data_IF_813723455810
#
_entry.id   IF_813723455810
#
_cell.length_a   1.000
_cell.length_b   1.000
_cell.length_c   1.000
_cell.angle_alpha   90.00
_cell.angle_beta   90.00
_cell.angle_gamma   90.00
#
_symmetry.space_group_name_H-M   'P 1'
#
loop_
_entity.id
_entity.type
_entity.pdbx_description
1 polymer ?
#
# COMPACT_ATOMS: atom_id res chain seq x y z
N UNK A 1 -9.38 -8.89 -31.72
CA UNK A 1 -9.85 -9.30 -30.52
C UNK A 1 -10.05 -7.90 -29.51
N UNK A 2 -10.39 -7.63 -28.90
CA UNK A 2 -10.46 -6.68 -27.61
C UNK A 2 -9.47 -7.02 -26.58
N UNK A 3 -8.58 -5.63 -26.38
CA UNK A 3 -8.03 -5.59 -24.81
C UNK A 3 -8.74 -6.40 -23.67
N UNK A 4 -8.23 -7.29 -22.63
CA UNK A 4 -8.94 -7.45 -21.82
C UNK A 4 -9.23 -6.40 -20.64
N UNK A 5 -10.32 -6.62 -19.86
CA UNK A 5 -10.59 -5.23 -18.82
C UNK A 5 -10.29 -6.20 -17.46
N UNK A 6 -9.23 -5.13 -17.06
CA UNK A 6 -8.26 -5.62 -15.89
C UNK A 6 -8.83 -4.29 -14.90
N UNK A 7 -9.46 -4.87 -13.65
CA UNK A 7 -10.12 -3.62 -12.89
C UNK A 7 -9.04 -4.55 -11.53
N UNK A 8 -9.11 -2.92 -10.66
CA UNK A 8 -8.26 -3.46 -9.09
C UNK A 8 -9.71 -2.83 -8.55
N UNK A 9 -10.00 -3.51 -7.45
CA UNK A 9 -11.16 -2.88 -6.53
C UNK A 9 -10.59 -3.22 -5.13
N UNK A 10 -10.90 -2.20 -4.27
CA UNK A 10 -10.74 -2.36 -2.57
C UNK A 10 -11.68 -3.27 -2.03
N UNK A 11 -11.57 -4.55 -1.29
CA UNK A 11 -12.51 -5.18 -0.42
C UNK A 11 -12.01 -4.71 0.72
N UNK A 12 -12.69 -4.31 1.61
CA UNK A 12 -12.41 -3.43 2.97
C UNK A 12 -12.48 -4.30 3.78
N UNK A 13 -13.82 -5.15 3.67
CA UNK A 13 -14.13 -6.33 4.35
C UNK A 13 -13.32 -7.73 4.62
N UNK A 14 -12.44 -7.78 3.25
CA UNK A 14 -11.37 -8.83 3.30
C UNK A 14 -10.11 -8.30 3.33
N UNK A 15 -9.99 -6.85 4.03
CA UNK A 15 -8.51 -6.41 3.98
C UNK A 15 -7.49 -6.43 2.59
N UNK A 16 -8.42 -6.69 1.28
CA UNK A 16 -7.44 -6.56 0.42
C UNK A 16 -8.04 -5.97 -0.85
N UNK A 17 -6.97 -5.59 -1.86
CA UNK A 17 -7.12 -5.35 -3.23
C UNK A 17 -7.42 -6.24 -3.79
N UNK A 18 -8.39 -6.61 -4.73
CA UNK A 18 -8.72 -7.76 -5.54
C UNK A 18 -8.58 -7.19 -7.19
N UNK A 19 -7.70 -8.26 -7.56
CA UNK A 19 -7.45 -7.97 -9.08
C UNK A 19 -8.60 -8.75 -10.30
N UNK A 20 -9.44 -8.34 -10.90
CA UNK A 20 -10.00 -9.32 -11.91
C UNK A 20 -9.27 -8.98 -13.20
N UNK A 21 -9.57 -9.95 -14.44
CA UNK A 21 -9.50 -10.17 -15.77
C UNK A 21 -10.69 -10.29 -16.35
N UNK A 22 -11.48 -9.39 -17.14
CA UNK A 22 -12.96 -9.76 -17.67
C UNK A 22 -13.73 -10.36 -16.45
N UNK A 23 -14.09 -9.89 -15.49
CA UNK A 23 -14.18 -10.10 -14.59
C UNK A 23 -14.15 -11.32 -13.49
N UNK A 24 -13.46 -11.92 -13.98
CA UNK A 24 -12.73 -13.19 -14.12
C UNK A 24 -11.59 -13.06 -12.61
N UNK A 25 -11.60 -13.62 -11.10
CA UNK A 25 -10.39 -13.19 -9.92
C UNK A 25 -9.12 -13.72 -10.91
N UNK A 26 -8.42 -12.64 -10.88
CA UNK A 26 -6.84 -12.48 -11.17
C UNK A 26 -5.70 -12.92 -10.11
N UNK A 27 -6.27 -11.87 -8.59
CA UNK A 27 -5.06 -12.48 -7.73
C UNK A 27 -6.11 -11.07 -7.00
N UNK A 28 -5.19 -11.21 -5.68
CA UNK A 28 -4.96 -9.81 -4.55
C UNK A 28 -3.73 -9.16 -4.05
N UNK A 29 -4.46 -8.35 -3.47
CA UNK A 29 -2.73 -7.85 -2.67
C UNK A 29 -3.47 -7.38 -1.32
N UNK A 30 -3.25 -8.42 -0.41
CA UNK A 30 -3.66 -7.75 1.54
C UNK A 30 -3.27 -6.86 1.77
N UNK A 31 -3.68 -6.65 2.73
CA UNK A 31 -3.65 -5.15 3.39
C UNK A 31 -3.98 -4.80 5.25
N UNK A 32 -3.15 -4.36 5.65
CA UNK A 32 -3.51 -3.89 7.39
C UNK A 32 -2.96 -2.78 7.51
N UNK A 33 -4.42 -2.13 7.90
CA UNK A 33 -3.82 -0.71 8.39
C UNK A 33 -4.04 -0.99 9.63
N UNK A 34 -2.82 0.40 10.40
CA UNK A 34 -2.65 0.73 10.97
C UNK A 34 -2.17 2.24 11.58
N UNK A 35 -1.82 2.85 12.33
CA UNK A 35 -1.13 4.37 12.31
C UNK A 35 0.09 4.17 13.43
N UNK A 36 0.89 4.96 12.39
CA UNK A 36 2.09 5.34 13.40
C UNK A 36 1.85 6.14 14.30
N UNK A 37 2.47 5.79 15.24
CA UNK A 37 2.72 7.50 16.44
C UNK A 37 4.46 7.98 15.38
N UNK A 38 3.70 9.34 14.81
CA UNK A 38 4.78 9.71 14.40
C UNK A 38 5.85 10.32 14.97
N UNK A 39 7.20 9.07 14.19
CA UNK A 39 8.49 9.08 14.60
C UNK A 39 8.62 10.60 15.78
N UNK A 40 9.01 10.49 17.09
CA UNK A 40 9.13 11.49 17.81
C UNK A 40 10.79 12.16 17.17
N UNK A 41 10.73 13.08 15.96
CA UNK A 41 11.95 14.24 15.98
C UNK A 41 12.28 15.00 16.88
N UNK A 42 13.57 14.46 17.93
CA UNK A 42 14.09 14.99 18.81
C UNK A 42 14.46 16.65 18.00
N UNK A 43 13.13 17.67 17.89
CA UNK A 43 13.14 18.61 17.29
C UNK A 43 12.85 19.25 18.84
N UNK A 44 14.12 20.07 19.39
CA UNK A 44 14.16 20.61 20.22
C UNK A 44 13.96 22.11 19.25
N UNK A 45 12.83 22.97 19.58
CA UNK A 45 12.40 24.14 18.35
C UNK A 45 11.27 24.57 19.08
N UNK A 46 11.80 25.36 20.13
CA UNK A 46 10.90 26.36 20.60
C UNK A 46 10.41 27.68 19.79
N UNK A 47 8.68 27.66 19.17
CA UNK A 47 8.51 28.56 18.59
C UNK A 47 6.93 28.24 18.73
N UNK A 48 6.05 29.30 18.83
CA UNK A 48 4.73 29.81 19.16
C UNK A 48 4.34 29.98 17.93
N UNK A 49 3.67 28.93 17.62
CA UNK A 49 2.51 29.17 15.93
C UNK A 49 1.03 28.22 16.53
N UNK A 50 -0.03 28.93 16.58
CA UNK A 50 -1.23 28.19 16.32
C UNK A 50 -1.37 27.88 14.60
N UNK A 51 -0.72 26.90 14.51
CA UNK A 51 -0.70 26.06 13.26
C UNK A 51 -1.11 24.80 13.38
N UNK A 52 -2.52 24.79 12.65
CA UNK A 52 -3.29 23.26 13.47
C UNK A 52 -2.57 22.11 12.27
N UNK A 53 -1.86 21.55 12.94
CA UNK A 53 -1.08 20.00 12.65
C UNK A 53 -2.20 19.16 13.62
N UNK A 54 -2.75 18.39 12.47
CA UNK A 54 -3.34 17.20 13.38
C UNK A 54 -2.83 16.64 14.05
N UNK A 55 -3.43 16.40 15.28
CA UNK A 55 -2.54 15.34 16.11
C UNK A 55 -2.73 14.04 16.33
N UNK A 56 -3.72 13.75 14.84
CA UNK A 56 -4.07 12.50 14.89
C UNK A 56 -2.59 11.98 14.22
N UNK A 57 -2.67 10.25 14.42
CA UNK A 57 -1.75 9.69 13.98
C UNK A 57 -1.85 9.58 12.14
N UNK A 58 -0.29 9.43 11.44
CA UNK A 58 -0.21 9.23 9.88
C UNK A 58 -1.08 7.70 10.03
N UNK A 59 -2.67 7.38 9.14
CA UNK A 59 -2.68 6.14 8.63
C UNK A 59 -1.59 5.56 7.82
N UNK A 60 -1.20 4.34 8.26
CA UNK A 60 -0.81 3.37 7.15
C UNK A 60 -1.36 2.41 7.04
N UNK A 61 -0.98 1.96 5.68
CA UNK A 61 -1.49 0.44 4.91
C UNK A 61 -0.01 -0.36 4.70
N UNK A 62 -0.46 -1.65 5.22
CA UNK A 62 1.02 -2.63 5.28
C UNK A 62 0.33 -3.28 4.37
N UNK A 63 1.10 -3.31 2.64
CA UNK A 63 1.06 -4.51 1.90
C UNK A 63 1.83 -5.19 2.44
N UNK A 64 0.76 -6.58 2.71
CA UNK A 64 1.96 -7.80 3.62
C UNK A 64 2.01 -9.17 2.35
N UNK A 65 1.23 -8.91 1.70
CA UNK A 65 1.02 -10.43 0.62
C UNK A 65 0.66 -9.83 -0.44
N UNK A 66 1.01 -10.40 -1.60
CA UNK A 66 0.56 -10.29 -3.13
C UNK A 66 0.68 -11.54 -3.76
N UNK A 67 -0.85 -11.99 -4.35
CA UNK A 67 -0.49 -13.09 -5.47
C UNK A 67 -1.67 -12.23 -6.47
N UNK A 68 -0.96 -13.19 -7.99
CA UNK A 68 -1.64 -13.55 -8.94
C UNK A 68 -1.76 -14.71 -9.19
N UNK A 69 -3.21 -15.45 -9.71
CA UNK A 69 -3.04 -16.66 -10.22
C UNK A 69 -2.50 -17.21 -11.34
N UNK A 70 -1.84 -18.48 -10.80
CA UNK A 70 -0.99 -19.05 -12.37
C UNK A 70 -1.28 -18.88 -13.29
N UNK A 71 -2.70 -18.88 -13.56
CA UNK A 71 -3.46 -18.88 -14.99
C UNK A 71 -3.44 -17.33 -16.09
N UNK A 72 -3.14 -16.63 -14.72
CA UNK A 72 -3.38 -15.21 -15.42
C UNK A 72 -1.40 -14.52 -14.79
N UNK A 73 -0.33 -15.16 -15.07
CA UNK A 73 1.04 -15.11 -15.07
C UNK A 73 1.38 -14.57 -16.37
N UNK A 74 2.83 -13.98 -16.12
CA UNK A 74 3.59 -13.83 -17.29
C UNK A 74 3.25 -12.26 -17.82
N UNK A 75 1.68 -11.45 -17.49
CA UNK A 75 1.24 -10.95 -18.22
C UNK A 75 1.17 -9.39 -17.93
N UNK A 76 2.40 -9.12 -16.99
CA UNK A 76 2.55 -7.77 -16.29
C UNK A 76 1.49 -7.64 -15.01
N UNK A 77 0.93 -8.66 -14.88
CA UNK A 77 -0.70 -7.99 -13.58
C UNK A 77 0.09 -7.69 -12.29
N UNK A 78 1.08 -8.33 -12.01
CA UNK A 78 1.19 -7.95 -10.92
C UNK A 78 1.81 -6.90 -10.64
N UNK A 79 2.55 -6.29 -11.62
CA UNK A 79 2.93 -4.51 -11.38
C UNK A 79 2.28 -3.41 -11.11
N UNK A 80 1.09 -4.24 -12.66
CA UNK A 80 -0.19 -3.02 -12.71
C UNK A 80 -1.09 -3.47 -10.73
N UNK A 81 -1.28 -4.39 -10.86
CA UNK A 81 -2.11 -4.49 -9.48
C UNK A 81 -1.33 -3.85 -8.32
N UNK A 82 0.24 -3.77 -8.13
CA UNK A 82 0.41 -3.26 -7.56
C UNK A 82 0.53 -2.09 -7.03
N UNK A 83 0.80 -1.35 -8.40
CA UNK A 83 0.58 0.44 -8.93
C UNK A 83 -0.92 0.85 -8.48
N UNK A 84 -1.68 -0.04 -8.42
CA UNK A 84 -3.06 0.42 -8.59
C UNK A 84 -3.48 0.87 -7.24
N UNK A 85 -3.06 -0.90 -6.15
CA UNK A 85 -3.19 -0.93 -5.09
C UNK A 85 -2.76 0.29 -4.19
N UNK A 86 -1.40 0.35 -4.92
CA UNK A 86 -0.38 1.98 -4.07
C UNK A 86 -1.38 2.97 -4.65
N UNK A 87 -1.59 3.10 -5.83
CA UNK A 87 -2.72 4.30 -5.83
C UNK A 87 -3.82 4.72 -5.13
N UNK A 88 -4.75 3.79 -5.21
CA UNK A 88 -5.70 3.49 -4.28
C UNK A 88 -5.47 4.22 -2.63
N UNK A 89 -4.14 3.34 -2.43
CA UNK A 89 -4.04 3.65 -0.58
C UNK A 89 -3.54 5.18 -0.23
N UNK A 90 -3.25 5.72 -1.48
CA UNK A 90 -2.61 7.14 -1.14
C UNK A 90 -3.61 8.11 -1.72
N UNK A 91 -5.01 7.70 -2.49
CA UNK A 91 -5.60 8.74 -2.62
C UNK A 91 -7.12 8.61 -1.32
N UNK A 92 -7.17 7.11 -0.56
CA UNK A 92 -7.78 7.41 0.73
C UNK A 92 -6.74 8.03 1.83
N UNK A 93 -5.73 8.26 1.55
CA UNK A 93 -4.56 9.02 2.55
C UNK A 93 -4.11 8.66 3.22
N UNK A 94 -3.62 7.12 2.75
CA UNK A 94 -2.69 6.45 3.61
C UNK A 94 -1.58 6.23 3.27
N UNK A 95 -0.48 6.03 4.09
CA UNK A 95 0.92 6.14 3.33
C UNK A 95 1.05 4.64 3.56
N UNK A 96 1.50 4.41 2.81
CA UNK A 96 2.18 2.83 2.27
C UNK A 96 3.24 2.22 2.96
N UNK A 97 2.99 1.20 3.50
CA UNK A 97 4.40 0.34 4.09
C UNK A 97 4.63 -1.01 3.60
N UNK A 98 5.80 -1.18 2.73
CA UNK A 98 5.88 -2.75 1.72
C UNK A 98 6.49 -3.76 2.50
N UNK A 99 5.47 -4.23 2.97
CA UNK A 99 6.20 -5.09 3.77
C UNK A 99 6.42 -6.99 3.01
N UNK A 100 5.31 -6.95 1.74
CA UNK A 100 5.35 -7.94 0.97
C UNK A 100 7.07 -7.58 -0.20
N UNK A 101 7.53 -8.64 -0.23
CA UNK A 101 8.70 -8.75 -0.51
C UNK A 101 8.68 -8.50 -2.14
N UNK A 102 8.15 -8.50 -2.58
CA UNK A 102 7.76 -8.22 -4.00
C UNK A 102 6.99 -6.50 -4.41
N UNK A 103 6.32 -5.93 -3.46
CA UNK A 103 6.09 -4.36 -3.42
C UNK A 103 6.96 -3.94 -2.95
N UNK A 104 7.91 -4.45 -1.73
CA UNK A 104 9.23 -3.93 -1.76
C UNK A 104 10.26 -3.28 -2.88
N UNK A 105 10.52 -4.67 -3.68
CA UNK A 105 11.29 -4.97 -4.85
C UNK A 105 10.64 -3.86 -5.94
N UNK A 106 9.31 -3.81 -6.12
CA UNK A 106 8.38 -2.91 -7.27
C UNK A 106 9.02 -1.29 -6.58
N UNK A 107 8.40 -1.06 -5.57
CA UNK A 107 8.33 0.36 -4.99
C UNK A 107 10.01 0.53 -5.28
N UNK A 108 11.15 0.00 -5.25
CA UNK A 108 12.66 0.08 -5.02
C UNK A 108 12.84 0.54 -7.01
N UNK A 109 12.12 0.55 -7.80
CA UNK A 109 12.38 1.11 -9.17
C UNK A 109 11.51 1.71 -9.77
N UNK A 110 10.46 2.03 -8.71
CA UNK A 110 9.25 2.85 -9.61
C UNK A 110 8.69 3.98 -8.04
N UNK A 111 9.46 5.38 -8.57
CA UNK A 111 9.54 6.09 -7.29
C UNK A 111 8.40 7.09 -7.99
N UNK A 112 7.62 6.86 -8.30
CA UNK A 112 6.30 7.60 -8.51
C UNK A 112 5.33 7.25 -7.41
N UNK A 113 5.61 7.25 -6.16
CA UNK A 113 4.82 6.65 -4.92
C UNK A 113 5.85 6.79 -4.16
N UNK A 114 7.17 7.17 -4.05
CA UNK A 114 8.31 7.09 -3.21
C UNK A 114 7.43 8.58 -1.69
N UNK A 115 7.24 9.65 -1.92
CA UNK A 115 6.92 10.39 -0.73
C UNK A 115 5.77 9.88 0.07
N UNK A 116 5.16 8.97 -0.78
CA UNK A 116 4.08 8.13 0.18
C UNK A 116 4.27 6.37 0.78
N UNK A 117 5.69 6.27 0.28
CA UNK A 117 5.80 4.96 1.32
C UNK A 117 6.69 5.12 2.02
N UNK A 118 6.62 4.25 3.24
CA UNK A 118 7.06 4.79 4.66
C UNK A 118 7.63 3.16 4.55
N UNK A 119 9.17 2.95 5.17
CA UNK A 119 9.90 2.10 5.36
C UNK A 119 9.44 0.61 6.44
N UNK A 120 9.53 -0.29 6.26
CA UNK A 120 8.88 -1.33 6.97
C UNK A 120 9.97 -1.07 8.08
N UNK A 121 9.23 -1.37 10.01
CA UNK A 121 9.69 -0.84 10.91
C UNK A 121 9.59 -2.52 11.48
N UNK A 122 10.21 -2.67 12.90
CA UNK A 122 9.86 -4.02 13.73
C UNK A 122 8.76 -3.69 14.18
N UNK A 123 7.89 -2.72 14.34
CA UNK A 123 6.16 -2.31 14.88
C UNK A 123 5.54 -2.73 13.90
N UNK A 124 5.87 -2.86 12.27
CA UNK A 124 4.77 -3.64 11.73
C UNK A 124 5.30 -4.69 11.24
N UNK A 125 6.46 -5.34 12.06
CA UNK A 125 6.65 -6.88 11.58
C UNK A 125 5.78 -7.35 12.79
N UNK A 126 6.22 -6.62 14.22
CA UNK A 126 4.75 -7.17 15.68
C UNK A 126 4.02 -7.59 15.38
N UNK A 127 3.05 -6.76 14.49
CA UNK A 127 1.80 -6.57 14.17
C UNK A 127 1.43 -8.10 13.70
N UNK A 128 2.43 -9.00 12.66
CA UNK A 128 2.57 -10.68 12.17
C UNK A 128 2.63 -11.40 12.79
N UNK A 129 3.31 -11.41 14.35
CA UNK A 129 3.60 -12.27 15.03
C UNK A 129 3.39 -13.14 16.06
#
# INVERSE_FOLDING_TARGET
MSDPVIEVTDNPAEHRYDITVDGAPAGFSAYRDTTAPRGGGSGSGEGDAPGGGSSDPAQQRILYHTVIDEAFSGQGLASRHTRDAIAASVTEGYRVVPLCPYVKSWVGKHDEFADHVDPVSSAHLALFS
#
